data_IF_258036383227
#
_entry.id   IF_258036383227
#
_cell.length_a   1.000
_cell.length_b   1.000
_cell.length_c   1.000
_cell.angle_alpha   90.00
_cell.angle_beta   90.00
_cell.angle_gamma   90.00
#
_symmetry.space_group_name_H-M   'P 1'
#
loop_
_entity.id
_entity.type
_entity.pdbx_description
1 polymer ?
#
# COMPACT_ATOMS: atom_id res chain seq x y z
N UNK A 1 -18.15 -7.99 0.36
CA UNK A 1 -16.31 -8.16 1.65
C UNK A 1 -16.03 -7.43 0.77
N UNK A 2 -15.35 -6.12 0.05
CA UNK A 2 -14.38 -5.60 -0.73
C UNK A 2 -13.11 -6.34 -0.40
N UNK A 3 -12.67 -7.10 -1.61
CA UNK A 3 -11.14 -7.36 -1.40
C UNK A 3 -10.11 -6.65 -1.43
N UNK A 4 -9.21 -6.29 -0.91
CA UNK A 4 -8.40 -5.07 -1.17
C UNK A 4 -7.36 -5.71 -2.01
N UNK A 5 -7.61 -5.11 -3.00
CA UNK A 5 -6.70 -4.85 -4.24
C UNK A 5 -5.26 -4.45 -4.23
N UNK A 6 -4.30 -5.23 -3.85
CA UNK A 6 -2.97 -4.66 -3.78
C UNK A 6 -1.87 -5.20 -4.43
N UNK A 7 -1.49 -4.47 -5.46
CA UNK A 7 -0.83 -5.22 -6.48
C UNK A 7 1.00 -5.17 -5.73
N UNK A 8 1.12 -6.43 -5.51
CA UNK A 8 2.46 -6.49 -4.67
C UNK A 8 3.26 -7.13 -5.66
N UNK A 9 4.32 -6.79 -6.60
CA UNK A 9 4.98 -7.93 -7.46
C UNK A 9 6.10 -8.24 -6.72
N UNK A 10 7.42 -7.64 -5.61
CA UNK A 10 8.13 -8.18 -5.47
C UNK A 10 8.04 -8.36 -4.07
N UNK A 11 6.56 -9.12 -3.59
CA UNK A 11 6.17 -9.77 -2.08
C UNK A 11 5.83 -11.20 -1.94
N UNK A 12 6.81 -12.30 -1.14
CA UNK A 12 6.39 -13.59 -1.30
C UNK A 12 4.56 -13.81 -0.84
N UNK A 13 3.96 -13.10 -0.64
CA UNK A 13 2.43 -13.33 -0.39
C UNK A 13 1.75 -12.93 -1.79
N UNK A 14 2.65 -12.59 -3.02
CA UNK A 14 2.11 -12.39 -3.74
C UNK A 14 1.50 -13.54 -4.52
N UNK A 15 0.33 -13.41 -4.75
CA UNK A 15 -0.68 -14.84 -5.72
C UNK A 15 -1.40 -14.23 -7.19
N UNK A 16 -0.92 -13.70 -8.00
CA UNK A 16 -1.04 -13.31 -9.38
C UNK A 16 -1.60 -11.49 -9.05
N UNK A 17 -0.41 -10.68 -8.39
CA UNK A 17 -0.71 -9.54 -8.34
C UNK A 17 -1.69 -9.15 -6.46
N UNK A 18 -2.10 -10.10 -6.51
CA UNK A 18 -3.07 -10.19 -5.06
C UNK A 18 -2.08 -10.51 -3.70
N UNK A 19 -2.21 -9.98 -2.71
CA UNK A 19 -1.45 -10.21 -1.59
C UNK A 19 -2.26 -10.81 -1.14
N UNK A 20 -2.02 -12.21 -0.53
CA UNK A 20 -2.76 -12.81 0.28
C UNK A 20 -2.64 -12.89 1.65
N UNK A 21 -1.50 -11.99 2.42
CA UNK A 21 -1.28 -12.29 3.77
C UNK A 21 -2.57 -11.50 4.26
N UNK A 22 -2.82 -12.07 5.46
CA UNK A 22 -3.71 -11.62 6.37
C UNK A 22 -3.78 -10.39 6.49
N UNK A 23 -3.21 -9.48 6.66
CA UNK A 23 -2.76 -8.35 7.08
C UNK A 23 -1.94 -7.63 6.40
N UNK A 24 -2.04 -6.39 5.49
CA UNK A 24 -1.31 -5.64 4.79
C UNK A 24 -1.40 -4.11 5.89
N UNK A 25 0.29 -4.18 6.27
CA UNK A 25 1.02 -2.49 6.74
C UNK A 25 1.27 -1.45 5.43
N UNK A 26 0.34 -0.50 5.94
CA UNK A 26 1.19 0.44 4.91
C UNK A 26 2.01 1.48 5.30
N UNK A 27 3.23 1.87 5.19
CA UNK A 27 3.93 2.92 6.11
C UNK A 27 4.73 3.66 5.25
N UNK A 28 5.29 4.68 5.76
CA UNK A 28 5.63 5.88 4.94
C UNK A 28 6.91 5.14 4.51
N UNK A 29 7.62 4.90 3.29
CA UNK A 29 9.03 4.83 2.72
C UNK A 29 10.12 5.48 3.53
N UNK A 30 11.02 5.30 4.25
CA UNK A 30 12.12 6.46 4.76
C UNK A 30 11.76 7.33 5.69
N UNK A 31 11.46 8.80 6.20
CA UNK A 31 12.03 9.49 7.06
C UNK A 31 10.88 9.64 7.75
N UNK A 32 9.31 9.10 7.29
CA UNK A 32 8.07 9.21 7.94
C UNK A 32 7.45 10.46 7.07
N UNK A 33 7.88 11.05 6.46
CA UNK A 33 7.19 12.16 5.81
C UNK A 33 6.56 11.84 4.28
N UNK A 34 5.35 11.72 4.63
CA UNK A 34 4.48 11.45 2.97
C UNK A 34 3.66 12.60 2.47
N UNK A 35 4.01 13.58 0.96
CA UNK A 35 2.62 13.77 0.68
C UNK A 35 2.24 13.22 -0.53
N UNK A 36 2.63 12.55 -0.73
CA UNK A 36 1.84 11.93 -2.55
C UNK A 36 2.35 10.68 -2.33
N UNK A 37 1.57 9.66 -3.41
CA UNK A 37 1.98 8.10 -3.31
C UNK A 37 3.40 7.41 -3.36
N UNK A 38 4.40 8.46 -4.04
CA UNK A 38 5.88 8.25 -4.18
C UNK A 38 6.41 7.93 -2.91
N UNK A 39 5.80 8.31 -1.73
CA UNK A 39 6.50 8.17 -0.13
C UNK A 39 6.09 7.45 0.24
N UNK A 40 5.40 6.27 -0.34
CA UNK A 40 4.47 5.17 0.24
C UNK A 40 4.68 3.97 -1.25
N UNK A 41 4.27 2.70 -0.87
CA UNK A 41 4.11 1.42 -1.93
C UNK A 41 2.76 1.50 -2.07
N UNK A 42 1.67 2.52 -2.08
CA UNK A 42 0.37 2.02 -1.97
C UNK A 42 0.29 3.55 -3.11
N UNK A 43 -0.10 3.41 -4.40
CA UNK A 43 -0.72 4.21 -5.22
C UNK A 43 -1.50 4.67 -4.79
N UNK A 44 -2.92 4.13 -4.52
CA UNK A 44 -4.20 4.60 -3.91
C UNK A 44 -3.93 5.78 -2.61
N UNK A 45 -3.06 5.88 -2.13
CA UNK A 45 -2.70 6.67 -0.91
C UNK A 45 -3.25 8.15 -0.94
N UNK A 46 -3.86 8.56 -0.20
CA UNK A 46 -4.42 9.98 -0.35
C UNK A 46 -4.43 10.34 1.16
N UNK A 47 -3.30 11.73 1.63
CA UNK A 47 -3.22 11.80 2.54
C UNK A 47 -4.52 12.34 3.42
N UNK A 48 -4.79 12.28 5.09
CA UNK A 48 -5.64 12.52 5.38
C UNK A 48 -5.84 13.68 5.97
N UNK A 49 -7.06 14.65 6.04
CA UNK A 49 -7.17 15.88 6.01
C UNK A 49 -6.60 16.92 5.02
N UNK A 50 -6.25 16.27 3.35
CA UNK A 50 -7.10 17.13 2.34
C UNK A 50 -8.51 16.75 1.82
N UNK A 51 -9.37 17.27 2.36
CA UNK A 51 -10.73 17.16 2.04
C UNK A 51 -11.33 18.76 1.79
#
# INVERSE_FOLDING_TARGET
MGRIKCQVEECIFNAKRLCQADAIEVRSSGDNVVSNSDGTACETFRPKGLT
#
